data_IF_997038722193
#
_entry.id   IF_997038722193
#
_cell.length_a   1.000
_cell.length_b   1.000
_cell.length_c   1.000
_cell.angle_alpha   90.00
_cell.angle_beta   90.00
_cell.angle_gamma   90.00
#
_symmetry.space_group_name_H-M   'P 1'
#
loop_
_entity.id
_entity.type
_entity.pdbx_description
1 polymer ?
#
# COMPACT_ATOMS: atom_id res chain seq x y z
N UNK A 1 20.47 -7.30 3.01
CA UNK A 1 20.95 -6.10 2.41
C UNK A 1 22.31 -7.32 1.39
N UNK A 2 22.54 -6.17 0.58
CA UNK A 2 23.59 -6.60 -0.29
C UNK A 2 24.97 -6.36 0.49
N UNK A 3 26.30 -7.60 0.06
CA UNK A 3 27.37 -7.95 0.86
C UNK A 3 28.03 -6.28 0.68
N UNK A 4 28.99 -5.88 1.51
CA UNK A 4 29.69 -4.72 1.52
C UNK A 4 30.66 -3.98 0.21
N UNK A 5 31.53 -5.53 -0.20
CA UNK A 5 31.75 -5.45 -1.47
C UNK A 5 31.12 -5.13 -3.22
N UNK A 6 29.99 -5.04 -2.88
CA UNK A 6 28.86 -4.71 -3.77
C UNK A 6 28.83 -3.33 -3.78
N UNK A 7 28.93 -2.75 -2.53
CA UNK A 7 28.33 -0.93 -2.91
C UNK A 7 29.37 -0.17 -2.29
N UNK A 8 30.65 -0.33 -1.32
CA UNK A 8 31.78 -0.23 -1.14
C UNK A 8 32.60 0.06 -2.16
N UNK A 9 32.56 -0.13 -3.23
CA UNK A 9 33.09 0.92 -4.79
C UNK A 9 32.72 1.89 -4.86
N UNK A 10 32.45 3.05 -4.33
CA UNK A 10 32.01 4.19 -4.35
C UNK A 10 30.23 4.62 -4.20
N UNK A 11 29.54 3.74 -4.31
CA UNK A 11 28.27 3.66 -4.60
C UNK A 11 27.27 4.05 -3.30
N UNK A 12 27.47 3.79 -2.03
CA UNK A 12 27.38 4.16 -0.92
C UNK A 12 28.69 4.73 -0.02
N UNK A 13 29.35 5.49 0.28
CA UNK A 13 30.28 5.83 0.55
C UNK A 13 30.04 5.57 1.63
N UNK A 14 31.54 5.40 2.80
CA UNK A 14 31.45 4.93 4.38
C UNK A 14 31.93 6.22 5.17
N UNK A 15 31.28 6.96 6.15
CA UNK A 15 31.89 8.08 6.94
C UNK A 15 32.32 7.43 8.26
N UNK A 16 33.46 7.89 8.68
CA UNK A 16 34.10 7.83 10.12
C UNK A 16 33.44 8.48 11.14
N UNK A 17 32.42 7.67 12.07
CA UNK A 17 31.75 8.21 13.39
C UNK A 17 32.06 7.49 14.37
N UNK A 18 32.05 8.27 15.50
CA UNK A 18 32.21 7.86 16.53
C UNK A 18 31.40 7.16 17.53
N UNK A 19 31.29 5.65 17.60
CA UNK A 19 30.11 5.34 18.50
C UNK A 19 30.45 5.11 20.09
N UNK A 20 29.86 5.60 20.99
CA UNK A 20 30.01 5.55 22.83
C UNK A 20 29.27 3.83 22.42
N UNK A 21 30.53 2.98 22.85
CA UNK A 21 29.88 1.60 23.85
C UNK A 21 28.89 1.88 24.98
N UNK A 22 27.73 0.68 25.65
CA UNK A 22 27.45 0.91 26.50
C UNK A 22 27.93 1.11 28.04
N UNK A 23 29.40 0.55 27.84
CA UNK A 23 30.79 0.80 29.14
C UNK A 23 31.24 2.34 28.88
N UNK A 24 30.60 3.03 28.01
CA UNK A 24 31.65 4.79 27.72
C UNK A 24 32.39 4.83 26.99
N UNK A 25 33.25 3.59 26.29
CA UNK A 25 34.57 3.30 25.83
C UNK A 25 33.87 4.20 23.89
N UNK A 26 34.52 5.28 23.30
CA UNK A 26 34.59 5.88 22.12
C UNK A 26 35.45 4.78 21.72
N UNK A 27 34.67 4.68 20.35
CA UNK A 27 35.40 3.69 19.31
C UNK A 27 35.17 4.35 17.88
N UNK A 28 35.92 4.50 16.83
CA UNK A 28 36.10 4.99 15.39
C UNK A 28 35.15 4.03 14.91
N UNK A 29 33.37 3.64 13.83
CA UNK A 29 33.21 2.84 13.51
C UNK A 29 33.15 3.83 11.69
N UNK A 30 32.91 2.97 11.17
CA UNK A 30 32.70 2.90 9.27
C UNK A 30 30.90 3.03 9.68
N UNK A 31 30.61 4.28 9.20
CA UNK A 31 28.73 4.24 9.08
C UNK A 31 28.15 4.38 7.90
N UNK A 32 27.42 3.90 7.21
CA UNK A 32 27.08 3.91 5.83
C UNK A 32 26.14 5.82 5.97
N UNK A 33 27.23 6.35 4.67
CA UNK A 33 26.20 7.76 4.42
C UNK A 33 24.61 7.52 4.20
N UNK A 34 24.23 6.50 3.86
CA UNK A 34 22.79 6.25 3.49
C UNK A 34 22.05 4.67 3.68
N UNK A 35 21.22 5.41 4.46
CA UNK A 35 20.44 3.92 4.88
C UNK A 35 18.92 3.60 4.22
N UNK A 36 18.28 2.63 3.91
CA UNK A 36 17.13 2.60 3.44
C UNK A 36 15.96 2.87 4.22
N UNK A 37 14.64 3.79 3.55
CA UNK A 37 13.99 3.89 4.65
C UNK A 37 13.34 3.18 5.13
N UNK A 38 13.16 3.58 6.75
CA UNK A 38 11.99 2.33 7.46
C UNK A 38 11.42 1.93 7.26
N UNK A 39 10.90 0.80 7.73
CA UNK A 39 9.56 0.07 7.81
C UNK A 39 9.01 0.55 8.47
N UNK A 40 7.63 1.08 8.19
CA UNK A 40 6.74 1.88 9.38
C UNK A 40 5.06 1.31 8.71
N UNK A 41 4.51 1.19 9.27
CA UNK A 41 2.85 0.82 9.36
C UNK A 41 1.79 1.79 9.24
N UNK A 42 0.86 1.84 7.92
CA UNK A 42 0.28 3.33 8.18
C UNK A 42 -0.35 3.79 9.46
N UNK A 43 -0.75 2.74 10.33
CA UNK A 43 -0.65 3.79 11.65
C UNK A 43 0.29 4.67 12.29
N UNK A 44 1.42 4.49 11.81
CA UNK A 44 2.63 5.29 12.50
C UNK A 44 3.43 6.59 11.27
N UNK A 45 2.55 6.72 9.99
CA UNK A 45 2.48 7.30 8.72
C UNK A 45 2.37 8.51 9.26
N UNK A 46 2.67 9.86 9.69
CA UNK A 46 1.92 11.07 10.04
C UNK A 46 2.23 12.38 9.28
N UNK A 47 1.79 13.21 9.58
CA UNK A 47 1.87 14.63 8.84
C UNK A 47 3.75 14.87 8.53
N UNK A 48 4.53 14.66 9.36
CA UNK A 48 5.65 15.06 9.43
C UNK A 48 6.34 13.95 8.47
N UNK A 49 5.62 12.73 8.01
CA UNK A 49 6.44 12.05 7.06
C UNK A 49 5.92 12.80 5.89
N UNK A 50 5.46 13.10 5.07
CA UNK A 50 5.01 14.29 3.55
C UNK A 50 6.19 14.35 3.06
N UNK A 51 5.93 13.56 1.36
CA UNK A 51 7.21 13.68 0.84
C UNK A 51 8.37 12.43 1.63
N UNK A 52 7.97 12.10 2.16
CA UNK A 52 9.02 10.90 3.10
C UNK A 52 9.09 9.77 2.15
N UNK A 53 9.76 9.07 2.25
CA UNK A 53 9.92 7.74 1.80
C UNK A 53 9.81 6.49 3.06
N UNK A 54 9.17 5.59 2.84
CA UNK A 54 8.71 3.96 3.92
C UNK A 54 9.34 3.11 3.05
N UNK A 55 9.42 2.03 3.91
CA UNK A 55 8.92 0.68 3.23
C UNK A 55 8.10 -0.22 3.99
N UNK A 56 7.82 -0.97 2.95
CA UNK A 56 6.33 -2.58 3.53
C UNK A 56 7.42 -3.31 3.36
N UNK A 57 7.08 -4.02 4.87
CA UNK A 57 7.48 -5.38 5.01
C UNK A 57 7.39 -6.90 3.64
N UNK A 58 8.52 -7.48 3.42
CA UNK A 58 8.02 -8.17 2.20
C UNK A 58 6.79 -9.46 2.60
N UNK A 59 7.20 -9.93 4.18
CA UNK A 59 5.77 -10.50 4.32
C UNK A 59 4.81 -10.07 4.48
N UNK A 60 4.28 -8.40 4.98
CA UNK A 60 3.40 -7.75 4.88
C UNK A 60 3.04 -7.23 3.37
N UNK A 61 3.69 -7.29 2.48
CA UNK A 61 3.37 -7.12 1.03
C UNK A 61 2.51 -8.64 0.59
N UNK A 62 2.98 -9.92 1.10
CA UNK A 62 2.40 -11.36 0.61
C UNK A 62 1.39 -11.00 1.28
N UNK A 63 0.94 -11.00 2.36
CA UNK A 63 -0.12 -11.51 3.38
C UNK A 63 -1.33 -10.30 2.67
N UNK A 64 -0.65 -9.14 2.63
CA UNK A 64 -2.04 -8.51 2.03
C UNK A 64 -1.98 -7.89 0.66
N UNK A 65 -1.54 -8.20 -0.67
CA UNK A 65 -1.65 -7.96 -1.63
C UNK A 65 -1.40 -9.41 -2.27
N UNK A 66 -2.40 -10.73 -1.76
CA UNK A 66 -2.32 -11.79 -2.87
C UNK A 66 -3.06 -11.70 -3.91
N UNK A 67 -4.22 -10.32 -4.13
CA UNK A 67 -4.60 -10.34 -5.78
C UNK A 67 -3.51 -9.99 -6.69
N UNK A 68 -2.15 -9.39 -6.35
CA UNK A 68 -0.98 -8.75 -6.99
C UNK A 68 -0.83 -7.72 -6.73
N UNK A 69 0.34 -6.80 -7.35
CA UNK A 69 0.32 -5.48 -7.63
C UNK A 69 0.13 -4.79 -8.48
N UNK A 70 -0.25 -3.81 -8.47
CA UNK A 70 -0.59 -3.32 -9.48
C UNK A 70 -0.16 -2.38 -10.78
N UNK A 71 -0.41 -3.00 -12.03
CA UNK A 71 0.91 -2.35 -13.57
C UNK A 71 1.77 -2.21 -13.20
N UNK A 72 2.63 -1.21 -13.44
CA UNK A 72 3.41 -0.86 -13.45
C UNK A 72 4.49 -0.96 -12.29
N UNK A 73 3.48 -0.68 -10.84
CA UNK A 73 4.32 -0.56 -9.55
C UNK A 73 5.07 -1.86 -9.06
N UNK A 74 4.74 -2.77 -9.86
CA UNK A 74 5.21 -4.71 -9.52
C UNK A 74 6.79 -4.22 -10.38
N UNK A 75 7.27 -3.54 -11.26
CA UNK A 75 8.26 -3.15 -11.43
C UNK A 75 9.15 -2.71 -10.59
N UNK A 76 8.58 -1.96 -9.68
CA UNK A 76 9.83 -1.52 -8.53
C UNK A 76 10.10 -2.42 -7.18
N UNK A 77 9.52 -3.57 -6.97
CA UNK A 77 9.75 -4.67 -5.98
C UNK A 77 10.49 -5.66 -6.31
N UNK A 78 11.50 -5.80 -7.55
CA UNK A 78 12.34 -7.14 -7.59
C UNK A 78 12.87 -7.53 -6.34
N UNK A 79 12.79 -9.18 -6.38
CA UNK A 79 13.58 -10.10 -5.23
C UNK A 79 14.59 -8.98 -4.81
N UNK A 80 14.99 -8.74 -3.17
CA UNK A 80 16.02 -8.10 -2.99
C UNK A 80 16.13 -7.03 -2.54
N UNK A 81 15.05 -6.24 -3.26
CA UNK A 81 15.10 -4.58 -3.35
C UNK A 81 13.64 -4.65 -2.13
N UNK A 82 14.44 -3.89 -1.85
CA UNK A 82 13.17 -2.81 -0.61
C UNK A 82 11.92 -2.29 -1.04
N UNK A 83 10.72 -2.37 -0.56
CA UNK A 83 9.35 -2.30 -0.74
C UNK A 83 8.90 -0.75 -0.27
N UNK A 84 9.49 0.14 -1.07
CA UNK A 84 9.76 1.15 -0.97
C UNK A 84 8.44 2.31 -1.17
N UNK A 85 7.78 3.16 -0.98
CA UNK A 85 6.81 3.81 -1.23
C UNK A 85 7.04 5.09 -0.60
N UNK A 86 6.69 6.22 -1.70
CA UNK A 86 6.37 7.61 -1.52
C UNK A 86 5.08 8.16 -0.57
N UNK A 87 5.49 8.72 0.27
CA UNK A 87 4.34 9.11 1.41
C UNK A 87 4.22 10.97 0.92
N UNK A 88 3.22 11.06 -0.11
CA UNK A 88 2.57 11.98 -0.58
C UNK A 88 1.77 13.16 -0.12
N UNK A 89 1.48 13.96 0.07
CA UNK A 89 0.41 14.77 0.83
C UNK A 89 -0.91 14.21 0.76
N UNK A 90 -1.28 13.33 -0.85
CA UNK A 90 -2.53 12.38 -1.28
C UNK A 90 -2.28 11.62 -0.55
N UNK A 91 -1.61 10.69 -0.50
CA UNK A 91 -1.51 9.60 0.13
C UNK A 91 -1.53 9.84 2.03
N UNK A 92 -1.07 11.06 2.53
CA UNK A 92 -1.52 11.68 3.77
C UNK A 92 -3.02 11.46 4.06
N UNK A 93 -4.00 12.36 3.19
CA UNK A 93 -5.27 12.60 3.36
C UNK A 93 -6.07 11.58 3.13
N UNK A 94 -5.53 10.49 2.11
CA UNK A 94 -6.28 9.09 2.21
C UNK A 94 -5.99 8.45 3.28
N UNK A 95 -4.90 8.22 4.13
CA UNK A 95 -4.15 7.74 5.36
C UNK A 95 -5.73 8.30 6.66
N UNK A 96 -5.78 9.45 6.10
CA UNK A 96 -6.75 9.96 7.55
C UNK A 96 -8.03 9.78 7.02
N UNK A 97 -8.40 9.80 5.81
CA UNK A 97 -9.89 9.55 5.84
C UNK A 97 -10.02 7.96 6.03
N UNK A 98 -9.19 7.21 5.50
CA UNK A 98 -9.41 5.75 5.89
C UNK A 98 -9.20 5.37 7.07
N UNK A 99 -8.31 5.93 7.86
CA UNK A 99 -8.48 6.19 9.75
C UNK A 99 -10.00 6.77 10.38
N UNK A 100 -10.92 7.08 9.89
CA UNK A 100 -11.85 7.87 10.14
C UNK A 100 -12.90 6.52 9.75
N UNK A 101 -12.82 5.53 8.96
CA UNK A 101 -13.90 4.70 8.47
C UNK A 101 -14.01 3.81 9.61
N UNK A 102 -13.52 3.13 10.17
CA UNK A 102 -13.84 2.21 11.49
C UNK A 102 -14.82 2.80 11.89
N UNK A 103 -15.06 3.74 12.24
CA UNK A 103 -16.16 4.75 13.14
C UNK A 103 -17.21 5.62 12.50
N UNK A 104 -17.44 4.68 11.38
CA UNK A 104 -18.42 5.71 10.59
C UNK A 104 -19.61 5.78 10.94
N UNK A 105 -20.18 4.87 11.81
CA UNK A 105 -21.87 4.37 12.22
C UNK A 105 -21.60 4.92 13.64
N UNK A 106 -20.77 4.87 14.37
CA UNK A 106 -20.76 5.44 15.93
C UNK A 106 -20.57 6.43 16.17
N UNK A 107 -20.58 7.50 15.20
CA UNK A 107 -20.35 8.74 15.74
C UNK A 107 -21.84 9.28 15.25
N UNK A 108 -22.68 9.74 16.39
CA UNK A 108 -23.87 10.73 16.62
C UNK A 108 -23.24 11.90 16.34
N UNK A 109 -23.35 12.50 14.95
CA UNK A 109 -22.83 13.72 15.01
C UNK A 109 -21.62 14.34 15.10
N UNK A 110 -20.56 13.63 13.94
CA UNK A 110 -19.41 14.19 13.94
C UNK A 110 -18.76 13.41 12.64
N UNK A 111 -18.61 12.37 12.83
CA UNK A 111 -18.01 11.27 11.93
C UNK A 111 -18.02 11.39 10.37
N UNK A 112 -19.25 10.96 10.29
CA UNK A 112 -20.07 10.68 9.36
C UNK A 112 -20.30 11.61 8.28
N UNK A 113 -20.75 12.90 9.21
CA UNK A 113 -20.99 14.09 8.66
C UNK A 113 -19.63 14.84 8.07
N UNK A 114 -18.60 14.32 8.67
CA UNK A 114 -16.95 14.69 8.36
C UNK A 114 -16.08 14.08 7.46
N UNK A 115 -16.94 13.05 7.02
CA UNK A 115 -17.15 11.86 5.69
C UNK A 115 -17.66 12.21 4.57
N UNK A 116 -18.87 12.77 4.70
CA UNK A 116 -19.61 13.29 4.01
C UNK A 116 -19.50 14.47 3.26
N UNK A 117 -18.93 15.30 3.76
CA UNK A 117 -18.22 16.54 3.96
C UNK A 117 -17.30 16.40 2.70
N UNK A 118 -15.77 15.47 3.50
CA UNK A 118 -14.92 15.61 2.40
C UNK A 118 -15.47 15.11 1.08
N UNK A 119 -16.30 14.26 0.55
CA UNK A 119 -16.88 13.54 0.00
C UNK A 119 -17.62 14.56 -1.22
N UNK A 120 -18.09 15.62 -0.62
CA UNK A 120 -19.06 16.28 -1.31
C UNK A 120 -20.73 15.40 -1.10
N UNK A 121 -20.29 14.56 -0.24
CA UNK A 121 -21.96 13.87 -0.23
C UNK A 121 -22.02 12.39 -1.16
N UNK A 122 -20.92 12.50 -1.94
CA UNK A 122 -20.46 11.39 -2.90
C UNK A 122 -20.44 10.12 -2.10
N UNK A 123 -20.09 8.83 -2.83
CA UNK A 123 -20.39 7.91 -2.14
C UNK A 123 -18.61 7.11 -1.84
N UNK A 124 -17.79 8.30 -2.86
CA UNK A 124 -16.20 8.12 -2.94
C UNK A 124 -15.75 8.98 -3.75
N UNK A 125 -14.08 8.29 -4.04
CA UNK A 125 -13.47 9.20 -4.58
C UNK A 125 -12.92 8.72 -6.15
N UNK A 126 -12.99 9.63 -6.81
CA UNK A 126 -11.94 8.99 -8.17
C UNK A 126 -10.91 9.74 -8.38
N UNK A 127 -9.35 8.87 -8.48
CA UNK A 127 -8.33 9.56 -8.89
C UNK A 127 -8.20 9.79 -10.27
N UNK A 128 -8.13 11.51 -10.63
CA UNK A 128 -7.44 10.98 -12.28
C UNK A 128 -6.31 11.91 -12.50
N UNK A 129 -5.88 11.78 -13.45
CA UNK A 129 -4.38 12.83 -13.92
C UNK A 129 -3.59 11.87 -15.23
N UNK A 130 -2.40 12.58 -15.29
CA UNK A 130 -1.71 11.94 -16.97
C UNK A 130 -1.23 10.31 -16.74
N UNK A 131 -0.73 10.09 -17.42
CA UNK A 131 -0.19 8.44 -16.94
C UNK A 131 1.04 8.79 -16.91
N UNK A 132 1.19 7.30 -15.50
CA UNK A 132 2.67 7.25 -14.73
C UNK A 132 3.06 8.32 -13.91
N UNK A 133 1.86 9.24 -13.46
CA UNK A 133 1.90 9.97 -12.14
C UNK A 133 1.49 9.46 -10.63
N UNK A 134 1.29 7.96 -10.69
CA UNK A 134 1.37 7.40 -9.75
C UNK A 134 0.38 6.92 -8.96
N UNK A 135 -1.15 6.90 -9.70
CA UNK A 135 -2.43 6.71 -9.27
C UNK A 135 -2.73 5.01 -8.94
N UNK A 136 -2.13 4.32 -9.58
CA UNK A 136 -1.86 2.86 -9.08
C UNK A 136 -1.38 3.02 -7.69
N UNK A 137 -0.41 3.14 -7.81
CA UNK A 137 1.04 3.39 -6.36
C UNK A 137 -0.15 4.23 -5.41
N UNK A 138 -0.98 4.92 -5.17
CA UNK A 138 -1.62 5.68 -4.45
C UNK A 138 -2.72 4.60 -4.22
N UNK A 139 -3.55 3.75 -5.08
CA UNK A 139 -4.32 2.93 -4.83
C UNK A 139 -4.09 1.73 -4.01
N UNK A 140 -2.82 1.06 -4.47
CA UNK A 140 -2.20 0.10 -3.83
C UNK A 140 -2.16 0.65 -1.94
N UNK A 141 -1.34 1.58 -2.05
CA UNK A 141 -1.21 2.49 -0.23
C UNK A 141 -2.96 2.28 -0.06
N UNK A 142 -3.92 2.54 -0.22
CA UNK A 142 -5.43 3.15 -0.17
C UNK A 142 -5.35 1.44 0.43
N UNK A 143 -5.28 0.47 -0.44
CA UNK A 143 -5.66 -1.28 -0.30
C UNK A 143 -4.21 -1.01 1.43
N UNK A 144 -3.36 -0.71 1.55
CA UNK A 144 -2.59 -1.46 2.54
C UNK A 144 -3.09 -0.25 3.76
N UNK A 145 -3.22 0.85 3.98
CA UNK A 145 -3.99 1.66 5.05
C UNK A 145 -5.63 1.27 5.44
N UNK A 146 -6.41 0.49 4.84
CA UNK A 146 -7.69 -0.06 5.14
C UNK A 146 -6.84 -1.44 5.28
N UNK A 147 -6.66 -2.30 4.97
CA UNK A 147 -6.07 -3.94 5.32
C UNK A 147 -5.40 -3.65 6.46
N UNK A 148 -4.36 -2.76 7.17
CA UNK A 148 -3.69 -2.43 8.00
C UNK A 148 -4.49 -2.09 9.23
N UNK A 149 -5.76 -1.86 9.41
CA UNK A 149 -6.80 -1.39 9.94
C UNK A 149 -7.49 -2.56 10.30
N UNK A 150 -7.71 -3.44 9.67
CA UNK A 150 -8.80 -4.63 9.67
C UNK A 150 -10.25 -4.15 8.88
N UNK A 151 -9.81 -2.90 7.86
CA UNK A 151 -11.16 -2.24 7.77
C UNK A 151 -11.10 -3.83 6.26
N UNK A 152 -12.74 -4.66 5.70
CA UNK A 152 -12.80 -5.56 4.97
C UNK A 152 -12.58 -4.63 3.55
N UNK A 153 -11.71 -4.96 2.39
CA UNK A 153 -11.01 -4.37 1.21
C UNK A 153 -11.04 -4.99 0.12
N UNK A 154 -12.19 -4.42 -0.82
CA UNK A 154 -12.08 -5.47 -2.28
C UNK A 154 -11.06 -4.44 -3.07
N UNK A 155 -10.39 -5.01 -3.65
CA UNK A 155 -9.25 -4.43 -4.25
C UNK A 155 -9.16 -5.50 -5.64
N UNK A 156 -9.21 -4.61 -6.95
CA UNK A 156 -8.86 -4.44 -8.20
C UNK A 156 -7.72 -4.06 -8.49
N UNK A 157 -6.71 -4.70 -8.63
CA UNK A 157 -5.12 -4.30 -9.13
C UNK A 157 -5.42 -3.78 -10.56
N UNK A 158 -5.99 -4.71 -11.48
CA UNK A 158 -6.42 -3.59 -12.69
C UNK A 158 -7.50 -4.19 -13.24
N UNK A 159 -8.17 -3.36 -13.89
CA UNK A 159 -9.37 -3.57 -14.49
C UNK A 159 -9.87 -3.47 -15.57
N UNK A 160 -8.43 -3.77 -16.31
CA UNK A 160 -8.38 -4.64 -17.54
C UNK A 160 -9.02 -6.15 -17.80
N UNK A 161 -8.23 -6.59 -16.93
CA UNK A 161 -8.19 -8.08 -16.93
C UNK A 161 -10.04 -8.62 -16.52
N UNK A 162 -11.18 -7.87 -16.43
CA UNK A 162 -12.83 -7.44 -16.47
C UNK A 162 -13.07 -7.04 -17.59
N UNK A 163 -12.90 -5.88 -18.04
CA UNK A 163 -13.40 -5.45 -19.56
C UNK A 163 -12.48 -5.86 -20.68
N UNK A 164 -11.41 -6.32 -20.69
CA UNK A 164 -10.35 -6.43 -21.89
C UNK A 164 -9.75 -8.19 -21.44
N UNK A 165 -10.81 -9.14 -21.00
CA UNK A 165 -10.12 -9.95 -20.54
C UNK A 165 -10.24 -11.05 -21.95
N UNK A 166 -9.97 -12.31 -21.26
CA UNK A 166 -9.73 -13.43 -22.79
C UNK A 166 -11.27 -13.87 -23.02
N UNK A 167 -12.53 -13.75 -22.28
CA UNK A 167 -13.45 -14.17 -23.06
C UNK A 167 -14.63 -13.45 -22.10
N UNK A 168 -15.84 -13.22 -22.24
CA UNK A 168 -17.11 -13.06 -21.62
C UNK A 168 -18.69 -13.83 -21.65
N UNK A 169 -18.61 -14.36 -20.78
CA UNK A 169 -19.74 -15.29 -20.74
C UNK A 169 -21.22 -14.49 -20.42
N UNK A 170 -22.43 -14.86 -20.68
CA UNK A 170 -24.19 -13.99 -20.49
C UNK A 170 -24.17 -14.91 -19.05
N UNK A 171 -24.70 -14.17 -18.43
CA UNK A 171 -24.41 -14.24 -17.02
C UNK A 171 -25.65 -15.67 -16.33
N UNK A 172 -25.39 -16.32 -15.65
CA UNK A 172 -26.57 -17.68 -15.66
C UNK A 172 -27.55 -17.43 -15.05
N UNK A 173 -27.90 -16.01 -14.03
CA UNK A 173 -28.92 -15.91 -13.92
C UNK A 173 -29.96 -14.64 -13.59
N UNK A 174 -28.71 -13.56 -14.23
CA UNK A 174 -28.52 -12.67 -14.28
C UNK A 174 -29.42 -12.32 -15.95
N UNK A 175 -30.31 -11.84 -15.95
CA UNK A 175 -30.68 -12.01 -17.50
C UNK A 175 -30.66 -10.17 -18.07
N UNK A 176 -29.85 -10.38 -19.27
CA UNK A 176 -28.66 -9.03 -20.17
C UNK A 176 -28.04 -9.07 -19.50
N UNK A 177 -27.47 -9.97 -18.70
CA UNK A 177 -25.75 -9.19 -18.10
C UNK A 177 -24.56 -10.35 -18.71
N UNK A 178 -23.24 -9.78 -18.93
CA UNK A 178 -22.25 -10.49 -18.84
C UNK A 178 -21.25 -10.70 -17.87
N UNK A 179 -21.18 -11.98 -17.60
CA UNK A 179 -19.48 -11.99 -16.95
C UNK A 179 -18.19 -11.99 -17.07
N UNK A 180 -17.51 -12.09 -16.94
CA UNK A 180 -15.64 -12.22 -17.14
C UNK A 180 -15.37 -13.55 -16.03
N UNK A 181 -15.60 -14.71 -16.35
CA UNK A 181 -15.31 -15.76 -15.57
C UNK A 181 -13.89 -15.89 -15.07
N UNK A 182 -12.90 -16.02 -15.73
CA UNK A 182 -11.34 -15.79 -15.19
C UNK A 182 -11.05 -14.65 -14.05
N UNK A 183 -11.66 -13.06 -14.33
CA UNK A 183 -11.31 -12.46 -13.45
C UNK A 183 -12.23 -12.49 -12.36
N UNK A 184 -13.35 -13.21 -12.11
CA UNK A 184 -14.25 -13.07 -10.97
C UNK A 184 -13.74 -14.32 -9.96
N UNK A 185 -13.36 -15.82 -11.13
CA UNK A 185 -12.92 -16.79 -9.83
C UNK A 185 -11.79 -16.31 -9.03
N UNK A 186 -10.62 -15.29 -9.98
CA UNK A 186 -9.60 -14.97 -9.32
C UNK A 186 -9.59 -14.01 -8.30
N UNK A 187 -10.91 -13.51 -8.36
CA UNK A 187 -11.47 -12.07 -7.19
C UNK A 187 -11.68 -12.59 -5.88
N UNK A 188 -12.33 -13.41 -6.50
CA UNK A 188 -13.66 -14.22 -5.27
C UNK A 188 -11.91 -15.18 -4.38
N UNK A 189 -11.20 -16.11 -5.00
CA UNK A 189 -10.14 -16.76 -4.53
C UNK A 189 -8.97 -15.53 -3.80
N UNK A 190 -8.70 -14.58 -4.29
CA UNK A 190 -7.46 -13.85 -3.69
C UNK A 190 -8.31 -13.06 -2.37
N UNK A 191 -9.49 -12.74 -2.37
CA UNK A 191 -10.42 -11.63 -1.64
C UNK A 191 -10.61 -12.29 -0.42
N UNK A 192 -10.69 -13.93 -0.21
CA UNK A 192 -11.59 -14.82 0.53
C UNK A 192 -10.05 -14.81 1.36
N UNK A 193 -8.82 -15.00 0.63
CA UNK A 193 -7.78 -15.03 1.57
C UNK A 193 -7.27 -14.13 2.26
N UNK A 194 -7.06 -12.98 1.60
CA UNK A 194 -6.53 -11.56 2.14
C UNK A 194 -7.78 -11.06 2.95
N UNK A 195 -9.15 -11.38 3.23
CA UNK A 195 -10.19 -10.99 4.05
C UNK A 195 -10.37 -12.13 5.07
N UNK A 196 -9.72 -13.08 4.98
CA UNK A 196 -10.08 -14.36 5.69
C UNK A 196 -10.48 -14.01 7.32
N UNK A 197 -9.74 -13.25 7.72
CA UNK A 197 -10.38 -13.04 9.29
C UNK A 197 -11.62 -12.17 9.46
N UNK A 198 -11.23 -11.46 8.79
CA UNK A 198 -13.02 -10.77 9.20
C UNK A 198 -14.57 -11.08 8.35
N UNK A 199 -14.33 -12.04 7.22
CA UNK A 199 -15.31 -12.86 6.46
C UNK A 199 -15.48 -14.14 7.37
N UNK A 200 -15.27 -15.05 8.60
CA UNK A 200 -15.37 -15.53 9.02
C UNK A 200 -16.06 -15.38 10.73
N UNK A 201 -16.33 -14.01 11.12
CA UNK A 201 -17.14 -13.82 12.19
C UNK A 201 -18.67 -13.45 11.26
#
# INVERSE_FOLDING_TARGET
EAPRAMWDNGAIPLRKAFTVSPDGTKFLEDVKTYSHPPETPPTELGFDRVNGMYCMGNDELVARFQEGVPGRTAQLFPPGHPRGFLYRKQSHLLNTLIAKLPYWSKAKGGKAEAISALTAGRPGLIFDGPTGTGKSALMMQAAHFARSRGIVTLFVPNAKDWTHGEWAWPSTILPGFWDAPDASRSLLAYFARSERAALKE
#
